data_IF_755171025242
#
_entry.id   IF_755171025242
#
_cell.length_a   1.000
_cell.length_b   1.000
_cell.length_c   1.000
_cell.angle_alpha   90.00
_cell.angle_beta   90.00
_cell.angle_gamma   90.00
#
_symmetry.space_group_name_H-M   'P 1'
#
loop_
_entity.id
_entity.type
_entity.pdbx_description
1 polymer ?
#
# COMPACT_ATOMS: atom_id res chain seq x y z
N UNK A 1 6.61 -3.09 -17.25
CA UNK A 1 5.51 -2.39 -17.20
C UNK A 1 4.84 -0.90 -17.49
N UNK A 2 5.79 -0.07 -17.75
CA UNK A 2 5.55 1.03 -18.30
C UNK A 2 4.82 1.31 -19.49
N UNK A 3 4.53 0.46 -20.37
CA UNK A 3 4.35 0.66 -21.80
C UNK A 3 2.93 0.43 -21.89
N UNK A 4 2.60 -0.67 -20.80
CA UNK A 4 0.55 -1.05 -20.42
C UNK A 4 0.49 0.37 -19.40
N UNK A 5 0.89 0.65 -18.63
CA UNK A 5 0.59 1.90 -18.08
C UNK A 5 0.30 3.15 -18.48
N UNK A 6 1.31 3.16 -19.50
CA UNK A 6 0.86 4.63 -20.61
C UNK A 6 -0.51 4.21 -21.21
N UNK A 7 -0.16 3.23 -21.90
CA UNK A 7 -1.97 2.52 -22.70
C UNK A 7 -3.12 2.47 -22.20
N UNK A 8 -3.18 2.13 -20.64
CA UNK A 8 -4.37 2.34 -19.95
C UNK A 8 -4.78 4.03 -19.26
N UNK A 9 -3.89 4.18 -18.69
CA UNK A 9 -3.98 5.79 -18.67
C UNK A 9 -3.75 6.75 -19.53
N UNK A 10 -3.99 6.54 -21.10
CA UNK A 10 -4.33 7.07 -21.78
C UNK A 10 -6.20 6.71 -22.68
N UNK A 11 -6.49 5.36 -21.97
CA UNK A 11 -7.67 4.72 -22.59
C UNK A 11 -8.54 5.57 -21.33
N UNK A 12 -7.88 6.34 -20.04
CA UNK A 12 -8.61 7.00 -18.64
C UNK A 12 -9.17 5.69 -18.34
N UNK A 13 -8.12 4.46 -17.63
CA UNK A 13 -8.19 3.85 -16.34
C UNK A 13 -8.39 4.58 -15.21
N UNK A 14 -8.73 4.54 -14.16
CA UNK A 14 -8.74 5.68 -13.10
C UNK A 14 -7.77 4.68 -12.17
N UNK A 15 -7.50 3.78 -11.45
CA UNK A 15 -6.23 2.80 -11.23
C UNK A 15 -6.13 1.60 -11.54
N UNK A 16 -4.32 1.11 -11.18
CA UNK A 16 -4.01 0.73 -12.00
C UNK A 16 -2.80 -0.62 -11.02
N UNK A 17 -2.61 -1.44 -10.83
CA UNK A 17 -1.94 -2.25 -10.11
C UNK A 17 -0.56 -2.27 -10.49
N UNK A 18 0.36 -1.64 -9.93
CA UNK A 18 1.27 -1.33 -10.45
C UNK A 18 2.61 -1.80 -9.67
N UNK A 19 2.39 -2.86 -8.87
CA UNK A 19 3.56 -3.59 -8.16
C UNK A 19 3.56 -2.99 -6.57
N UNK A 20 4.59 -3.59 -6.00
CA UNK A 20 5.08 -3.23 -4.94
C UNK A 20 6.46 -3.41 -4.87
N UNK A 21 7.23 -2.54 -3.93
CA UNK A 21 9.11 -2.90 -3.85
C UNK A 21 8.91 -3.58 -2.36
N UNK A 22 8.16 -3.73 -1.31
CA UNK A 22 7.97 -4.50 0.09
C UNK A 22 6.64 -5.41 -0.13
N UNK A 23 7.23 -6.66 0.62
CA UNK A 23 5.71 -7.62 0.70
C UNK A 23 6.52 -8.69 -0.05
N UNK A 24 6.06 -9.88 -0.31
CA UNK A 24 6.09 -11.11 -0.77
C UNK A 24 6.26 -11.16 -2.38
N UNK A 25 5.66 -10.36 -3.28
CA UNK A 25 5.54 -10.39 -4.27
C UNK A 25 6.53 -8.83 -4.97
N UNK A 26 7.78 -8.66 -4.82
CA UNK A 26 8.08 -7.20 -4.89
C UNK A 26 8.94 -7.22 -6.80
N UNK A 27 8.49 -6.24 -7.14
CA UNK A 27 9.50 -5.88 -7.96
C UNK A 27 10.75 -5.19 -8.13
N UNK A 28 11.56 -4.74 -9.04
CA UNK A 28 12.52 -4.13 -8.83
C UNK A 28 11.78 -2.60 -8.56
N UNK A 29 12.76 -1.91 -7.89
CA UNK A 29 12.33 -0.78 -7.12
C UNK A 29 12.46 0.07 -7.94
N UNK A 30 13.16 0.22 -9.05
CA UNK A 30 13.35 1.32 -9.44
C UNK A 30 11.82 1.37 -10.80
N UNK A 31 11.89 0.36 -11.35
CA UNK A 31 10.79 0.25 -12.20
C UNK A 31 9.39 0.46 -11.77
N UNK A 32 8.98 -0.17 -10.43
CA UNK A 32 8.03 0.12 -9.32
C UNK A 32 7.66 1.98 -9.21
N UNK A 33 8.74 2.40 -9.05
CA UNK A 33 8.77 3.81 -8.74
C UNK A 33 8.49 4.47 -9.83
N UNK A 34 9.40 4.10 -10.66
CA UNK A 34 9.12 4.90 -12.25
C UNK A 34 7.50 5.26 -12.58
N UNK A 35 7.02 3.54 -12.50
CA UNK A 35 5.85 3.45 -13.03
C UNK A 35 4.37 4.36 -12.14
N UNK A 36 4.59 4.51 -11.05
CA UNK A 36 4.22 5.61 -10.01
C UNK A 36 4.08 6.76 -10.11
N UNK A 37 5.46 7.10 -10.21
CA UNK A 37 5.53 8.66 -10.87
C UNK A 37 4.78 8.87 -12.02
N UNK A 38 5.03 8.14 -13.41
CA UNK A 38 4.28 8.18 -14.44
C UNK A 38 2.62 8.33 -14.45
N UNK A 39 2.06 7.29 -13.62
CA UNK A 39 0.88 7.72 -13.09
C UNK A 39 0.19 8.92 -12.31
N UNK A 40 1.07 9.41 -12.30
CA UNK A 40 0.75 11.11 -11.34
C UNK A 40 1.46 12.02 -12.10
N UNK A 41 2.30 11.98 -12.77
CA UNK A 41 2.95 13.07 -13.54
C UNK A 41 1.88 14.49 -13.94
N UNK A 42 2.03 15.14 -14.65
CA UNK A 42 1.11 15.25 -15.84
C UNK A 42 1.04 14.45 -17.14
N UNK A 43 0.32 14.61 -17.62
CA UNK A 43 0.29 14.29 -19.07
C UNK A 43 -0.64 14.24 -20.28
N UNK A 44 -0.51 15.64 -20.89
CA UNK A 44 -1.28 16.42 -21.81
C UNK A 44 -2.58 16.67 -20.80
N UNK A 45 -2.61 17.36 -20.11
CA UNK A 45 -3.67 17.08 -18.87
C UNK A 45 -4.55 16.42 -18.85
N UNK A 46 -4.34 14.91 -19.08
CA UNK A 46 -4.93 13.74 -18.88
C UNK A 46 -5.24 13.71 -16.94
N UNK A 47 -6.22 13.35 -16.86
CA UNK A 47 -6.02 12.49 -15.33
C UNK A 47 -5.38 12.14 -14.68
N UNK A 48 -5.28 11.82 -13.28
CA UNK A 48 -3.90 11.08 -13.04
C UNK A 48 -4.87 9.94 -12.94
N UNK A 49 -3.82 8.83 -12.95
CA UNK A 49 -4.30 7.13 -12.66
C UNK A 49 -3.75 7.16 -11.10
N UNK A 50 -4.48 6.30 -10.19
CA UNK A 50 -3.98 6.18 -8.77
C UNK A 50 -3.21 4.58 -9.07
N UNK A 51 -1.94 4.91 -8.85
CA UNK A 51 -1.23 3.38 -8.66
C UNK A 51 -1.71 2.86 -7.39
N UNK A 52 -1.49 1.35 -7.41
CA UNK A 52 -2.38 0.26 -6.68
C UNK A 52 -0.92 -0.68 -6.03
N UNK A 53 -0.95 -0.34 -4.89
CA UNK A 53 0.34 -1.63 -4.28
C UNK A 53 -0.29 -2.98 -4.18
N UNK A 54 0.02 -3.90 -4.75
CA UNK A 54 -0.50 -5.16 -3.97
C UNK A 54 1.01 -6.53 -4.26
N UNK A 55 0.52 -7.20 -3.33
CA UNK A 55 1.59 -8.25 -3.11
C UNK A 55 1.89 -8.63 -2.01
N UNK A 56 1.13 -9.48 -1.19
CA UNK A 56 1.09 -9.49 0.21
C UNK A 56 1.12 -9.19 1.27
N UNK A 57 0.40 -7.83 1.15
CA UNK A 57 0.50 -6.73 1.97
C UNK A 57 0.41 -6.80 3.18
N UNK A 58 0.89 -6.25 4.16
CA UNK A 58 -0.10 -6.80 5.92
C UNK A 58 0.26 -5.18 6.73
N UNK A 59 -0.31 -4.73 7.93
CA UNK A 59 -0.21 -4.13 8.50
C UNK A 59 1.02 -3.49 8.73
N UNK A 60 2.17 -4.17 9.23
CA UNK A 60 3.33 -3.73 9.39
C UNK A 60 4.19 -3.53 8.25
N UNK A 61 3.59 -3.23 6.75
CA UNK A 61 4.10 -2.56 5.64
C UNK A 61 3.99 -1.41 5.11
N UNK A 62 2.76 -0.94 6.04
CA UNK A 62 2.57 0.33 5.49
C UNK A 62 3.18 1.33 5.97
N UNK A 63 4.21 1.80 6.53
CA UNK A 63 5.01 3.06 6.89
C UNK A 63 6.15 2.93 5.46
N UNK A 64 6.55 1.81 4.96
CA UNK A 64 7.65 1.10 4.22
C UNK A 64 7.13 2.01 2.67
N UNK A 65 5.73 1.57 2.82
CA UNK A 65 4.96 1.61 1.64
C UNK A 65 4.76 3.19 1.53
N UNK A 66 4.42 3.56 2.59
CA UNK A 66 3.86 5.39 2.89
C UNK A 66 5.62 6.42 2.62
N UNK A 67 6.54 5.59 2.65
CA UNK A 67 7.29 5.92 2.85
C UNK A 67 8.35 6.29 0.90
N UNK A 68 7.92 4.60 0.56
CA UNK A 68 8.26 5.05 -0.80
C UNK A 68 7.59 5.31 -1.95
N UNK A 69 6.08 5.33 -2.04
CA UNK A 69 5.41 5.95 -2.47
C UNK A 69 4.45 7.22 -2.10
N UNK A 70 4.31 7.70 -1.55
CA UNK A 70 4.05 8.77 -0.57
C UNK A 70 2.26 8.04 0.21
N UNK A 71 1.78 9.38 -0.49
CA UNK A 71 -0.07 9.44 0.37
C UNK A 71 -1.10 8.84 -0.90
N UNK A 72 -0.57 9.23 -2.09
CA UNK A 72 -1.58 9.15 -2.86
C UNK A 72 -1.50 8.14 -4.25
N UNK A 73 -1.79 6.76 -3.33
CA UNK A 73 -2.32 5.22 -4.35
C UNK A 73 -3.26 4.39 -3.63
N UNK A 74 -3.41 3.40 -3.65
CA UNK A 74 -4.41 2.34 -3.23
C UNK A 74 -3.05 1.06 -2.52
N UNK A 75 -3.64 0.54 -0.84
CA UNK A 75 -2.52 -0.38 -0.20
C UNK A 75 -3.96 -1.45 -0.61
N UNK A 76 -3.56 -2.37 -1.68
CA UNK A 76 -4.75 -3.76 -1.51
C UNK A 76 -3.76 -4.97 -0.71
N UNK A 77 -4.43 -5.16 0.77
CA UNK A 77 -3.85 -6.23 1.11
C UNK A 77 -5.19 -7.15 1.79
N UNK A 78 -5.55 -8.08 0.76
CA UNK A 78 -6.56 -9.27 0.81
C UNK A 78 -5.97 -10.24 2.16
N UNK A 79 -4.82 -10.63 1.61
CA UNK A 79 -4.28 -12.01 2.41
C UNK A 79 -3.99 -11.47 3.84
N UNK A 80 -3.31 -9.88 3.81
CA UNK A 80 -3.15 -9.25 5.16
C UNK A 80 -3.96 -8.97 5.98
N UNK A 81 -5.90 -8.41 5.71
CA UNK A 81 -6.69 -8.03 6.22
C UNK A 81 -7.35 -9.73 6.23
N UNK A 82 -7.58 -10.90 5.92
CA UNK A 82 -8.61 -11.83 5.96
C UNK A 82 -7.81 -12.95 6.68
N UNK A 83 -6.50 -12.77 7.14
CA UNK A 83 -5.36 -13.28 7.48
C UNK A 83 -5.16 -13.14 8.94
N UNK A 84 -5.84 -11.70 9.51
CA UNK A 84 -5.47 -11.38 11.09
C UNK A 84 -6.16 -12.67 11.72
N UNK A 85 -5.36 -13.14 12.78
CA UNK A 85 -5.69 -14.13 13.88
C UNK A 85 -7.40 -13.60 14.54
N UNK A 86 -7.49 -12.69 14.46
CA UNK A 86 -8.95 -12.41 15.26
C UNK A 86 -10.06 -12.21 13.84
N UNK A 87 -9.84 -12.23 12.88
CA UNK A 87 -10.57 -12.65 11.95
C UNK A 87 -10.65 -11.17 10.91
N UNK A 88 -11.18 -10.85 9.32
CA UNK A 88 -11.44 -10.11 8.78
C UNK A 88 -11.59 -8.74 9.19
N UNK A 89 -12.56 -8.20 10.14
CA UNK A 89 -12.63 -6.63 10.77
C UNK A 89 -11.60 -6.40 11.17
N UNK A 90 -11.09 -7.39 12.02
CA UNK A 90 -10.50 -6.71 12.68
C UNK A 90 -8.43 -6.79 12.00
N UNK A 91 -8.36 -7.70 10.83
CA UNK A 91 -7.36 -7.53 10.23
C UNK A 91 -7.89 -5.95 9.14
N UNK A 92 -8.50 -5.54 9.16
CA UNK A 92 -9.36 -4.23 8.04
C UNK A 92 -9.03 -3.31 9.12
N UNK A 93 -9.86 -3.12 10.53
CA UNK A 93 -9.21 -2.29 11.17
C UNK A 93 -7.66 -1.85 12.01
N UNK A 94 -6.57 -3.33 11.54
CA UNK A 94 -5.46 -3.17 11.83
C UNK A 94 -4.54 -2.18 10.50
N UNK A 95 -5.50 -2.62 9.76
CA UNK A 95 -4.82 -1.98 8.35
C UNK A 95 -4.96 -0.66 8.43
N UNK A 96 -6.27 -0.13 8.74
CA UNK A 96 -6.47 1.40 9.28
C UNK A 96 -5.77 2.06 10.22
N UNK A 97 -5.59 1.58 11.54
CA UNK A 97 -5.05 1.76 12.56
C UNK A 97 -3.46 1.79 11.95
N UNK A 98 -2.53 1.33 10.96
CA UNK A 98 -1.34 1.27 11.01
C UNK A 98 -1.28 2.85 9.98
N UNK A 99 -2.64 3.03 8.87
CA UNK A 99 -2.40 4.26 7.91
C UNK A 99 -2.84 5.71 8.98
N UNK A 100 -3.26 5.40 9.87
CA UNK A 100 -3.39 6.38 10.61
C UNK A 100 -2.61 6.81 11.81
N UNK A 101 -1.43 6.03 12.24
CA UNK A 101 -0.16 5.70 12.60
C UNK A 101 0.37 6.26 11.81
N UNK A 102 0.90 6.30 10.45
CA UNK A 102 1.86 6.89 9.86
C UNK A 102 1.26 8.10 9.09
N UNK A 103 -0.08 8.67 9.44
CA UNK A 103 -0.03 10.14 8.98
C UNK A 103 -0.33 10.82 10.39
N UNK A 104 -0.29 9.93 11.47
CA UNK A 104 0.00 10.63 13.37
C UNK A 104 1.50 10.97 13.43
N UNK A 105 2.42 10.56 12.25
CA UNK A 105 3.89 10.02 12.71
C UNK A 105 4.36 9.37 14.18
N UNK A 106 3.34 8.55 14.42
CA UNK A 106 3.63 8.05 15.54
C UNK A 106 4.20 6.36 15.08
N UNK A 107 5.38 6.06 16.03
CA UNK A 107 5.78 4.72 15.41
C UNK A 107 4.21 3.74 15.41
N UNK A 108 4.78 2.26 14.83
CA UNK A 108 3.68 1.69 14.73
C UNK A 108 3.38 0.66 16.21
N UNK A 109 4.39 0.41 16.73
CA UNK A 109 4.62 -0.21 18.12
C UNK A 109 3.88 0.51 18.80
N UNK A 110 4.31 1.96 19.10
CA UNK A 110 3.74 2.97 20.28
C UNK A 110 2.24 2.77 19.93
N UNK A 111 1.67 3.00 18.50
CA UNK A 111 0.39 2.95 18.59
C UNK A 111 -0.28 1.81 18.83
N UNK A 112 0.47 0.74 18.57
CA UNK A 112 -0.19 -0.22 18.88
C UNK A 112 -0.70 -0.54 20.19
N UNK A 113 -0.10 -0.44 21.28
CA UNK A 113 -0.22 -0.20 22.89
C UNK A 113 -1.80 -0.04 23.56
N UNK A 114 -2.34 0.70 22.30
CA UNK A 114 -3.71 1.37 22.67
C UNK A 114 -4.49 0.84 21.51
N UNK A 115 -3.90 -0.21 21.11
CA UNK A 115 -4.92 -0.64 19.20
C UNK A 115 -4.71 -2.41 19.45
N UNK A 116 -5.50 -3.13 19.84
CA UNK A 116 -4.89 -4.50 19.78
C UNK A 116 -5.04 -5.22 18.50
N UNK A 117 -6.13 -4.46 17.71
CA UNK A 117 -5.83 -5.11 16.50
C UNK A 117 -4.82 -4.89 15.35
N UNK A 118 -4.21 -3.63 15.82
CA UNK A 118 -2.99 -3.45 15.15
C UNK A 118 -1.91 -4.52 15.88
N UNK A 119 -1.48 -4.46 17.58
CA UNK A 119 -1.08 -5.28 17.76
C UNK A 119 -0.48 -6.99 17.81
N UNK A 120 -1.83 -7.03 17.32
CA UNK A 120 -1.91 -8.77 17.00
C UNK A 120 -1.78 -8.57 15.69
N UNK A 121 -2.09 -7.65 14.57
CA UNK A 121 -1.36 -7.99 13.17
C UNK A 121 0.42 -7.84 13.56
N UNK A 122 0.44 -7.51 14.10
CA UNK A 122 2.21 -6.87 13.86
C UNK A 122 2.74 -7.86 15.07
N UNK A 123 2.37 -9.02 15.88
CA UNK A 123 2.92 -9.80 16.17
C UNK A 123 2.63 -11.26 15.32
N UNK A 124 1.78 -11.18 14.73
CA UNK A 124 1.56 -12.28 13.24
C UNK A 124 2.62 -12.22 12.23
N UNK A 125 2.60 -10.85 12.20
CA UNK A 125 3.95 -10.68 11.06
C UNK A 125 5.29 -10.24 11.25
N UNK A 126 5.37 -10.33 12.35
CA UNK A 126 6.79 -10.01 12.87
C UNK A 126 7.93 -10.33 11.78
N UNK A 127 8.77 -9.43 11.41
CA UNK A 127 9.79 -9.66 10.50
C UNK A 127 11.33 -10.18 11.53
#
# INVERSE_FOLDING_TARGET
>A
MLSIAKFARMVGVDNLHAGTVVGKMEGEKQEVVDIYEFLRSDFYGQKRTIPVASGGLHPGLVYDLMEIFGTDFVIQAGGGVHGHPDGTKSGAKAMRQAVEARMKEIELQDYAEGHSELARALNKWKN
#
